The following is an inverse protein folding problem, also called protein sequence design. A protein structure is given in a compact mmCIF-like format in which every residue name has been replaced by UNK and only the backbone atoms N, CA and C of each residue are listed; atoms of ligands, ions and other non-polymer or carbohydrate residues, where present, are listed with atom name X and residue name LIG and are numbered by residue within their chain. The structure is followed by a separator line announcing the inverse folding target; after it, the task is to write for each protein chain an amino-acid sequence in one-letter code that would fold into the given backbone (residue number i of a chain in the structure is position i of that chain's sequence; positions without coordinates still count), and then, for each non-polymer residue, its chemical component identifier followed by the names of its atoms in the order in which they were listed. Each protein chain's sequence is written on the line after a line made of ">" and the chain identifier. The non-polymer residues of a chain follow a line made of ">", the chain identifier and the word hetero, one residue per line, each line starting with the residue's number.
data_IF_057015990638
#
_entry.id   IF_057015990638
#
_cell.length_a   1.000
_cell.length_b   1.000
_cell.length_c   1.000
_cell.angle_alpha   90.00
_cell.angle_beta   90.00
_cell.angle_gamma   90.00
#
_symmetry.space_group_name_H-M   'P 1'
#
loop_
_entity.id
_entity.type
_entity.pdbx_description
1 polymer ?
#
# COMPACT_ATOMS: atom_id res chain seq x y z
N UNK A 1 17.37 22.97 -2.81
CA UNK A 1 17.49 22.07 -4.00
C UNK A 1 15.82 21.80 -4.63
N UNK A 2 15.42 22.32 -5.44
CA UNK A 2 14.12 21.89 -6.16
C UNK A 2 13.85 20.34 -6.30
N UNK A 3 13.21 19.98 -5.32
CA UNK A 3 12.45 18.93 -5.12
C UNK A 3 12.42 18.06 -6.53
N UNK A 4 12.37 16.62 -6.75
CA UNK A 4 12.13 16.04 -7.87
C UNK A 4 10.49 16.31 -8.20
N UNK A 5 9.60 16.78 -7.24
CA UNK A 5 8.87 17.62 -7.86
C UNK A 5 8.14 18.71 -9.21
N UNK A 6 9.40 19.12 -9.37
CA UNK A 6 8.85 20.59 -10.60
C UNK A 6 9.94 20.27 -11.78
N UNK A 7 10.00 19.31 -11.76
CA UNK A 7 11.08 18.85 -13.09
C UNK A 7 9.76 18.89 -14.22
N UNK A 8 9.53 19.97 -14.70
CA UNK A 8 8.55 19.63 -15.65
C UNK A 8 8.70 18.75 -17.04
N UNK A 9 10.13 18.70 -17.47
CA UNK A 9 10.75 17.73 -18.20
C UNK A 9 10.06 16.46 -18.24
N UNK A 10 9.68 15.97 -17.12
CA UNK A 10 9.33 14.51 -16.63
C UNK A 10 8.19 14.60 -17.00
N UNK A 11 7.38 13.23 -17.39
CA UNK A 11 6.29 13.05 -17.51
C UNK A 11 5.05 13.55 -16.61
N UNK A 12 3.75 13.93 -17.03
CA UNK A 12 2.48 14.64 -16.58
C UNK A 12 2.20 14.53 -15.46
N UNK A 13 2.42 13.04 -14.82
CA UNK A 13 1.67 12.44 -14.48
C UNK A 13 2.55 12.50 -12.86
N UNK A 14 2.18 12.85 -11.85
CA UNK A 14 2.74 12.83 -10.15
C UNK A 14 2.21 11.83 -9.64
N UNK A 15 2.99 10.27 -8.64
CA UNK A 15 2.68 9.05 -8.16
C UNK A 15 3.10 9.52 -6.57
N UNK A 16 1.57 9.05 -6.02
CA UNK A 16 1.31 8.93 -4.55
C UNK A 16 2.19 7.66 -4.23
N UNK A 17 3.61 7.77 -3.54
CA UNK A 17 3.86 6.15 -2.86
C UNK A 17 3.02 6.27 -1.12
N UNK A 18 1.91 5.70 -1.08
CA UNK A 18 1.35 5.34 -0.25
C UNK A 18 1.71 4.19 0.61
N UNK A 19 2.47 4.82 1.86
CA UNK A 19 3.05 3.07 3.07
C UNK A 19 2.31 3.50 3.96
N UNK A 20 1.58 2.02 4.16
CA UNK A 20 1.32 1.84 5.54
C UNK A 20 2.45 1.31 6.45
N UNK A 21 1.69 1.99 8.01
CA UNK A 21 3.45 2.09 8.53
C UNK A 21 2.87 1.70 10.13
N UNK A 22 3.59 0.84 10.93
CA UNK A 22 3.85 1.09 11.93
C UNK A 22 4.92 0.38 12.50
N UNK A 23 5.61 0.87 13.16
CA UNK A 23 7.12 0.32 14.21
C UNK A 23 7.73 -0.54 13.00
N UNK A 24 7.85 0.25 11.61
CA UNK A 24 9.35 -0.38 10.80
C UNK A 24 10.20 0.58 10.64
N UNK A 25 10.93 1.35 11.51
CA UNK A 25 11.60 2.38 11.24
C UNK A 25 12.78 2.21 10.54
N UNK A 26 13.88 1.31 11.20
CA UNK A 26 14.50 0.92 10.03
C UNK A 26 14.76 0.06 8.39
N UNK A 27 13.46 -0.37 8.54
CA UNK A 27 13.17 -0.79 7.08
C UNK A 27 12.49 1.23 6.21
N UNK A 28 12.13 1.86 7.02
CA UNK A 28 11.43 3.13 6.53
C UNK A 28 12.81 4.27 6.02
N UNK A 29 14.38 3.75 7.33
CA UNK A 29 15.60 4.52 6.57
C UNK A 29 15.86 4.10 5.64
N UNK A 30 15.65 2.84 5.03
CA UNK A 30 16.03 2.25 3.71
C UNK A 30 15.47 2.50 2.45
N UNK A 31 13.94 2.46 3.26
CA UNK A 31 12.84 2.84 1.71
C UNK A 31 12.86 4.07 1.16
N UNK A 32 12.76 5.51 1.81
CA UNK A 32 12.23 6.02 1.84
C UNK A 32 13.68 6.60 0.61
N UNK A 33 15.10 6.53 0.94
CA UNK A 33 16.16 7.07 0.33
C UNK A 33 16.45 6.13 -1.03
N UNK A 34 16.15 4.96 -0.76
CA UNK A 34 15.70 4.07 -2.00
C UNK A 34 14.54 4.35 -2.91
N UNK A 35 13.43 4.69 -2.68
CA UNK A 35 12.66 4.93 -3.20
C UNK A 35 12.29 5.92 -4.24
N UNK A 36 12.92 7.00 -3.45
CA UNK A 36 13.24 8.27 -4.43
C UNK A 36 14.22 8.18 -5.04
N UNK A 37 15.60 7.35 -4.82
CA UNK A 37 16.48 7.21 -6.03
C UNK A 37 15.85 6.59 -7.38
N UNK A 38 14.88 5.78 -6.99
CA UNK A 38 14.83 4.58 -7.99
C UNK A 38 13.81 4.79 -8.58
N UNK A 39 12.76 5.99 -8.47
CA UNK A 39 11.62 6.72 -9.40
C UNK A 39 12.42 7.56 -9.49
N UNK A 40 13.20 8.76 -9.65
CA UNK A 40 14.01 9.51 -9.74
C UNK A 40 14.70 9.59 -11.06
N UNK A 41 15.57 8.48 -10.98
CA UNK A 41 16.15 7.28 -11.95
C UNK A 41 15.38 6.86 -13.00
N UNK A 42 13.98 6.57 -13.19
CA UNK A 42 13.04 6.65 -14.11
C UNK A 42 12.60 7.71 -14.29
N UNK A 43 12.90 9.26 -13.91
CA UNK A 43 12.08 10.53 -14.28
C UNK A 43 10.43 10.37 -14.05
N UNK A 44 10.07 9.79 -13.06
CA UNK A 44 8.73 9.50 -11.75
C UNK A 44 8.51 10.50 -10.99
N UNK A 45 7.59 11.99 -11.24
CA UNK A 45 7.70 12.33 -10.61
C UNK A 45 6.72 12.15 -9.27
N UNK A 46 6.70 12.25 -8.00
CA UNK A 46 6.43 11.58 -6.84
C UNK A 46 6.45 12.08 -5.58
N UNK A 47 5.78 11.56 -4.79
CA UNK A 47 5.43 12.24 -3.11
C UNK A 47 5.16 10.74 -2.33
N UNK A 48 6.02 11.14 -1.01
CA UNK A 48 5.72 9.72 -0.46
C UNK A 48 5.32 10.22 0.95
N UNK A 49 3.90 9.49 1.24
CA UNK A 49 3.18 9.32 2.31
C UNK A 49 3.47 8.35 3.31
N UNK A 50 3.89 8.51 4.60
CA UNK A 50 4.00 7.19 5.76
C UNK A 50 2.27 7.29 6.44
N UNK A 51 1.49 6.55 6.04
CA UNK A 51 0.90 6.36 6.52
C UNK A 51 0.40 5.82 8.50
N UNK A 52 1.03 6.71 8.97
CA UNK A 52 1.47 5.80 10.68
C UNK A 52 0.22 5.71 11.57
N UNK A 53 0.07 4.32 11.55
CA UNK A 53 -1.24 4.23 12.35
C UNK A 53 -0.89 4.33 14.12
N UNK A 54 -1.35 5.51 14.69
CA UNK A 54 -1.20 5.76 16.49
C UNK A 54 -1.85 5.42 17.56
N UNK A 55 -3.25 4.66 16.56
CA UNK A 55 -4.06 4.20 17.81
C UNK A 55 -3.45 2.73 17.83
N UNK A 56 -4.46 1.96 18.88
CA UNK A 56 -4.18 1.16 19.61
C UNK A 56 -4.51 -0.16 19.03
N UNK A 57 -5.28 -0.20 18.09
CA UNK A 57 -6.26 -1.49 17.43
C UNK A 57 -4.95 -2.22 16.84
N UNK A 58 -5.30 -3.51 16.60
CA UNK A 58 -4.40 -3.88 15.63
C UNK A 58 -4.03 -3.40 14.14
N UNK A 59 -3.32 -3.61 13.48
CA UNK A 59 -2.59 -3.16 12.40
C UNK A 59 -3.77 -3.43 11.21
N UNK A 60 -4.14 -2.17 10.56
CA UNK A 60 -5.48 -2.29 9.44
C UNK A 60 -4.94 -1.45 8.13
N UNK A 61 -4.10 -2.47 7.42
CA UNK A 61 -3.30 -2.24 6.38
C UNK A 61 -3.79 -1.31 5.05
N UNK A 62 -5.34 -2.26 5.05
CA UNK A 62 -6.55 -1.65 3.80
C UNK A 62 -6.59 0.10 4.35
N UNK A 63 -7.30 0.07 6.00
CA UNK A 63 -7.66 1.68 6.16
C UNK A 63 -6.64 2.43 6.32
N UNK A 64 -5.53 2.09 5.94
CA UNK A 64 -3.99 3.06 5.85
C UNK A 64 -4.26 3.59 4.64
N UNK A 65 -4.19 2.36 4.01
CA UNK A 65 -4.22 2.80 2.12
C UNK A 65 -5.35 3.30 2.01
N UNK A 66 -6.78 3.45 2.12
CA UNK A 66 -8.20 4.31 1.75
C UNK A 66 -7.63 5.41 2.61
N UNK A 67 -7.32 5.83 3.66
CA UNK A 67 -6.89 7.07 4.13
C UNK A 67 -5.76 7.97 3.54
N UNK A 68 -4.70 7.12 3.08
CA UNK A 68 -3.18 7.61 2.24
C UNK A 68 -3.98 7.84 1.16
N UNK A 69 -4.94 7.29 0.04
CA UNK A 69 -6.03 7.74 -1.02
C UNK A 69 -6.28 8.72 -0.78
N UNK A 70 -7.04 9.26 0.12
CA UNK A 70 -7.68 10.49 0.46
C UNK A 70 -6.82 11.91 0.88
N UNK A 71 -5.65 11.36 1.31
CA UNK A 71 -4.84 12.74 1.57
C UNK A 71 -4.24 12.37 0.06
N UNK A 72 -3.51 11.66 -0.78
CA UNK A 72 -2.83 11.97 -1.77
C UNK A 72 -3.48 12.20 -2.83
N UNK A 73 -4.55 12.09 -3.08
CA UNK A 73 -5.33 12.88 -4.52
C UNK A 73 -5.44 14.01 -4.44
N UNK A 74 -5.06 14.61 -3.18
CA UNK A 74 -5.79 16.39 -3.49
C UNK A 74 -4.08 16.93 -4.66
N UNK A 75 -3.10 15.82 -4.48
CA UNK A 75 -1.64 16.34 -5.07
C UNK A 75 -1.02 14.94 -5.86
N UNK A 76 -1.95 14.10 -6.32
CA UNK A 76 -1.08 13.26 -7.00
C UNK A 76 -2.44 12.48 -8.07
N UNK A 77 -1.61 12.00 -9.40
CA UNK A 77 -2.98 11.72 -10.20
C UNK A 77 -3.38 9.97 -10.14
N UNK A 78 -2.13 9.10 -9.73
CA UNK A 78 -2.30 7.50 -9.29
C UNK A 78 -1.99 7.64 -8.33
N UNK A 79 -1.53 6.30 -7.48
CA UNK A 79 -1.35 5.90 -6.18
C UNK A 79 -0.60 4.26 -6.48
N UNK A 80 0.56 4.54 -5.63
CA UNK A 80 1.15 2.86 -5.49
C UNK A 80 1.14 2.37 -4.02
N UNK A 81 -0.14 1.56 -3.55
CA UNK A 81 0.38 0.86 -2.94
C UNK A 81 1.35 0.07 -2.26
N UNK A 82 2.12 0.74 -1.22
CA UNK A 82 3.39 -0.03 -1.22
C UNK A 82 3.94 -0.44 0.32
N UNK A 83 4.19 -1.59 0.22
CA UNK A 83 4.71 -2.43 1.33
C UNK A 83 6.36 -1.61 2.16
N UNK A 84 6.86 -1.33 3.25
CA UNK A 84 8.13 -0.58 3.65
C UNK A 84 9.26 -1.41 3.70
N UNK A 85 8.83 -2.31 3.59
CA UNK A 85 10.12 -3.71 3.28
C UNK A 85 10.35 -4.27 2.46
N UNK A 86 9.82 -4.08 1.06
CA UNK A 86 9.77 -4.96 -0.06
C UNK A 86 10.51 -3.51 -1.29
N UNK A 87 11.51 -4.37 -1.48
CA UNK A 87 12.56 -2.73 -2.08
C UNK A 87 12.66 -3.17 -3.80
N UNK A 88 12.15 -2.28 -4.98
CA UNK A 88 12.45 -3.08 -6.17
C UNK A 88 13.82 -2.84 -6.26
N UNK A 89 14.28 -3.64 -6.95
CA UNK A 89 16.08 -3.72 -7.59
C UNK A 89 15.78 -3.69 -8.67
N UNK A 90 15.09 -4.32 -9.63
CA UNK A 90 15.48 -4.44 -11.18
C UNK A 90 14.93 -3.01 -11.94
N UNK A 91 15.37 -2.19 -12.36
CA UNK A 91 15.12 -0.86 -13.17
C UNK A 91 13.81 -0.92 -13.71
N UNK A 92 13.45 -2.31 -14.58
CA UNK A 92 12.84 -2.77 -15.54
C UNK A 92 11.54 -2.67 -15.03
N UNK A 93 11.42 -2.33 -13.62
CA UNK A 93 10.01 -2.75 -13.21
C UNK A 93 8.92 -1.17 -13.67
N UNK A 94 7.84 -1.22 -13.88
CA UNK A 94 7.26 -0.03 -13.98
C UNK A 94 6.36 0.11 -12.99
N UNK A 95 6.60 2.15 -12.86
CA UNK A 95 6.14 3.11 -11.81
C UNK A 95 5.11 3.65 -12.23
N UNK A 96 4.73 3.31 -13.96
CA UNK A 96 4.14 4.90 -14.76
C UNK A 96 2.49 4.89 -14.17
N UNK A 97 2.22 5.69 -15.01
CA UNK A 97 1.07 5.53 -14.51
C UNK A 97 0.04 4.86 -15.51
N UNK A 98 -1.07 3.74 -14.71
CA UNK A 98 -1.33 2.82 -15.01
C UNK A 98 -3.08 2.88 -15.74
N UNK A 99 -2.77 3.61 -17.02
CA UNK A 99 -3.86 3.98 -17.70
C UNK A 99 -4.69 2.96 -18.09
N UNK A 100 -4.31 1.55 -18.32
CA UNK A 100 -5.02 0.45 -18.82
C UNK A 100 -6.13 -0.02 -18.04
N UNK A 101 -5.57 -0.10 -16.26
CA UNK A 101 -5.82 -1.19 -15.37
C UNK A 101 -4.73 -0.80 -14.06
N UNK A 102 -5.56 -1.43 -12.94
CA UNK A 102 -4.22 -1.39 -11.61
C UNK A 102 -3.23 -2.69 -12.13
N UNK A 103 -1.95 -2.17 -11.92
CA UNK A 103 -0.49 -2.80 -12.22
C UNK A 103 -0.29 -3.19 -10.61
N UNK A 104 -0.15 -4.72 -10.61
CA UNK A 104 0.74 -5.29 -9.75
C UNK A 104 2.29 -5.79 -10.08
N UNK A 105 2.95 -4.51 -9.57
CA UNK A 105 4.69 -4.80 -9.72
C UNK A 105 5.16 -6.08 -8.90
N UNK A 106 4.67 -6.35 -7.65
CA UNK A 106 4.92 -7.47 -6.75
C UNK A 106 4.70 -8.64 -7.57
N UNK A 107 4.56 -9.33 -8.39
CA UNK A 107 3.85 -10.37 -9.05
C UNK A 107 3.99 -11.40 -8.75
N UNK A 108 3.51 -12.55 -8.47
CA UNK A 108 3.37 -13.84 -7.76
C UNK A 108 4.85 -14.51 -8.17
N UNK A 109 5.36 -14.57 -10.03
CA UNK A 109 6.52 -14.85 -9.92
C UNK A 109 7.23 -14.03 -9.73
N UNK A 110 7.92 -13.27 -9.20
CA UNK A 110 8.60 -12.34 -8.73
C UNK A 110 8.80 -11.70 -7.06
N UNK A 111 7.61 -12.33 -6.69
CA UNK A 111 7.69 -12.18 -4.94
C UNK A 111 8.12 -13.12 -4.48
N UNK A 112 8.87 -13.01 -3.54
CA UNK A 112 10.26 -13.72 -2.41
C UNK A 112 9.14 -14.87 -1.88
N UNK A 113 8.00 -14.32 -1.64
CA UNK A 113 6.88 -15.27 -0.77
C UNK A 113 5.73 -16.26 -1.37
N UNK A 114 5.09 -15.16 -1.89
CA UNK A 114 3.76 -14.88 -2.22
C UNK A 114 3.37 -15.43 -3.63
N UNK A 115 2.82 -16.82 -4.07
CA UNK A 115 3.30 -17.43 -5.49
C UNK A 115 1.67 -17.67 -6.00
N UNK A 116 0.61 -17.35 -5.70
CA UNK A 116 -0.74 -17.71 -5.33
C UNK A 116 -1.31 -16.95 -6.81
N UNK A 117 -2.54 -16.83 -7.93
CA UNK A 117 -2.62 -16.15 -9.07
C UNK A 117 -3.20 -15.36 -8.76
N UNK A 118 -4.09 -15.22 -7.67
CA UNK A 118 -4.77 -14.12 -7.03
C UNK A 118 -4.51 -12.83 -6.43
N UNK A 119 -2.57 -13.29 -6.23
CA UNK A 119 -1.99 -12.55 -5.11
C UNK A 119 -1.86 -11.04 -5.42
N UNK A 120 -2.20 -9.92 -4.68
CA UNK A 120 -2.09 -7.94 -5.35
C UNK A 120 -1.77 -7.98 -4.03
N UNK A 121 -0.90 -8.10 -2.97
CA UNK A 121 -0.16 -7.33 -2.37
C UNK A 121 0.83 -7.33 -2.43
N UNK A 122 1.65 -6.98 -1.71
CA UNK A 122 2.57 -6.09 -1.72
C UNK A 122 3.09 -4.74 -2.67
N UNK A 123 3.23 -4.35 -3.75
CA UNK A 123 3.11 -3.08 -4.52
C UNK A 123 2.54 -3.17 -5.37
N UNK A 124 0.93 -2.58 -5.49
CA UNK A 124 -0.18 -2.90 -6.11
C UNK A 124 -0.01 -1.06 -6.94
N UNK A 125 -0.39 -0.77 -8.14
CA UNK A 125 -0.80 0.91 -8.26
C UNK A 125 -1.78 0.77 -8.74
N UNK A 126 -2.56 2.20 -8.97
CA UNK A 126 -3.98 2.65 -9.35
C UNK A 126 -4.06 4.00 -9.81
N UNK A 127 -4.89 4.31 -10.84
CA UNK A 127 -4.94 5.96 -11.27
C UNK A 127 -6.18 5.88 -9.49
N UNK A 128 -6.50 7.04 -9.66
CA UNK A 128 -7.56 7.56 -8.69
C UNK A 128 -8.77 7.01 -8.80
N UNK A 129 -8.99 7.16 -10.40
CA UNK A 129 -10.08 6.53 -10.51
C UNK A 129 -10.37 5.54 -10.88
N UNK A 130 -9.57 4.21 -10.67
CA UNK A 130 -9.72 2.94 -10.84
C UNK A 130 -10.15 2.51 -9.33
N UNK A 131 -9.29 3.35 -8.55
CA UNK A 131 -9.19 3.16 -7.22
C UNK A 131 -10.47 3.52 -6.51
N UNK A 132 -11.24 4.66 -6.85
CA UNK A 132 -12.45 5.24 -6.33
C UNK A 132 -13.53 4.60 -7.19
N UNK A 133 -13.40 4.20 -8.38
CA UNK A 133 -14.64 2.81 -8.61
C UNK A 133 -14.69 1.55 -8.05
N UNK A 134 -13.54 1.19 -7.46
CA UNK A 134 -13.46 -0.05 -6.45
C UNK A 134 -14.10 0.54 -5.29
N UNK A 135 -14.62 1.53 -4.56
CA UNK A 135 -14.30 2.00 -3.38
C UNK A 135 -13.37 1.64 -2.33
N UNK A 136 -11.86 2.14 -2.60
CA UNK A 136 -10.80 1.47 -2.04
C UNK A 136 -10.87 -0.03 -1.63
N UNK A 137 -10.05 -0.43 -0.16
CA UNK A 137 -9.94 -1.33 0.42
C UNK A 137 -11.07 -1.79 1.32
N UNK A 138 -11.73 -2.79 1.75
CA UNK A 138 -12.35 -3.08 3.03
C UNK A 138 -11.57 -2.71 3.68
N UNK A 139 -12.58 -1.79 5.01
CA UNK A 139 -11.99 -1.28 6.48
C UNK A 139 -12.44 -2.67 7.31
N UNK A 140 -12.35 -4.15 6.55
CA UNK A 140 -12.59 -4.51 8.34
C UNK A 140 -11.61 -5.61 8.19
N UNK A 141 -10.36 -5.18 7.84
CA UNK A 141 -9.61 -6.21 8.04
C UNK A 141 -7.91 -5.91 8.61
N UNK A 142 -8.67 -5.86 10.22
CA UNK A 142 -7.25 -5.87 10.91
C UNK A 142 -6.79 -7.24 11.64
N UNK A 143 -5.05 -6.67 11.90
CA UNK A 143 -4.52 -7.90 11.59
C UNK A 143 -3.86 -8.60 10.34
N UNK A 144 -3.22 -9.90 10.06
CA UNK A 144 -2.37 -9.98 9.02
C UNK A 144 -3.24 -10.63 8.05
N UNK A 145 -3.66 -10.66 6.49
CA UNK A 145 -3.68 -11.01 5.80
C UNK A 145 -5.06 -11.13 5.30
N UNK A 146 -5.69 -11.24 3.96
CA UNK A 146 -6.76 -11.19 3.37
C UNK A 146 -7.67 -9.73 2.80
N UNK A 147 -6.63 -8.97 2.90
CA UNK A 147 -7.27 -7.64 2.60
C UNK A 147 -6.81 -7.21 0.95
N UNK A 148 -5.86 -8.15 0.46
CA UNK A 148 -5.49 -7.89 -0.62
C UNK A 148 -6.05 -8.70 -2.04
N UNK A 149 -6.93 -10.25 -1.36
CA UNK A 149 -7.43 -11.11 -2.03
C UNK A 149 -8.95 -10.31 -1.80
N UNK A 150 -9.36 -9.54 -1.10
CA UNK A 150 -10.88 -9.09 -1.08
C UNK A 150 -10.45 -8.01 -1.97
N UNK A 151 -9.61 -6.98 -2.02
CA UNK A 151 -9.22 -6.11 -3.14
C UNK A 151 -9.73 -6.62 -4.39
N UNK A 152 -8.68 -7.86 -4.72
CA UNK A 152 -8.51 -8.41 -6.17
C UNK A 152 -10.27 -8.97 -6.25
N UNK A 153 -11.15 -9.38 -5.10
CA UNK A 153 -12.75 -9.68 -5.63
C UNK A 153 -13.16 -8.30 -6.41
N UNK A 154 -12.73 -7.31 -5.80
CA UNK A 154 -13.35 -6.03 -6.05
C UNK A 154 -13.27 -5.35 -7.31
N UNK A 155 -11.73 -5.39 -7.85
CA UNK A 155 -10.88 -5.33 -9.15
C UNK A 155 -11.94 -5.95 -10.34
N UNK A 156 -12.26 -7.39 -9.85
CA UNK A 156 -12.70 -7.67 -10.99
C UNK A 156 -14.39 -7.91 -11.10
N UNK A 157 -15.16 -7.46 -9.78
CA UNK A 157 -16.54 -7.05 -9.82
C UNK A 157 -16.59 -5.90 -10.93
N UNK A 158 -15.46 -4.98 -10.66
CA UNK A 158 -15.74 -3.89 -11.17
C UNK A 158 -15.48 -3.75 -12.52
N UNK A 159 -14.95 -5.17 -13.60
CA UNK A 159 -14.88 -4.91 -14.25
C UNK A 159 -13.35 -4.28 -15.39
N UNK A 160 -12.35 -4.32 -13.80
CA UNK A 160 -11.10 -4.19 -14.05
C UNK A 160 -10.37 -5.00 -14.92
N UNK A 161 -9.57 -4.54 -15.59
CA UNK A 161 -8.25 -5.51 -16.36
C UNK A 161 -7.07 -5.16 -15.02
N UNK A 162 -6.66 -6.31 -14.37
CA UNK A 162 -5.27 -6.55 -13.92
C UNK A 162 -3.90 -6.53 -14.68
N UNK A 163 -2.98 -5.49 -14.59
CA UNK A 163 -1.82 -5.91 -15.31
C UNK A 163 -0.53 -5.93 -14.64
N UNK A 164 0.50 -7.15 -15.09
CA UNK A 164 1.76 -7.08 -14.32
C UNK A 164 3.05 -7.45 -15.35
N UNK A 165 3.73 -7.31 -15.00
CA UNK A 165 4.88 -7.87 -15.96
C UNK A 165 5.12 -9.26 -16.90
N UNK A 166 5.21 -9.45 -18.03
CA UNK A 166 5.57 -10.79 -18.77
C UNK A 166 6.93 -11.03 -17.84
N UNK A 167 6.91 -12.82 -17.63
CA UNK A 167 8.26 -13.39 -17.43
C UNK A 167 9.19 -13.26 -18.28
N UNK A 168 9.17 -12.97 -19.44
CA UNK A 168 10.21 -12.80 -20.25
C UNK A 168 10.83 -11.37 -20.23
N UNK A 169 9.83 -10.29 -19.49
CA UNK A 169 9.76 -9.05 -19.46
C UNK A 169 10.98 -8.55 -17.77
N UNK A 170 10.52 -9.49 -17.45
CA UNK A 170 11.71 -9.35 -15.95
C UNK A 170 12.14 -11.20 -15.73
N UNK A 171 13.62 -10.98 -16.03
CA UNK A 171 14.15 -12.30 -15.83
C UNK A 171 14.74 -12.61 -14.11
N UNK A 172 14.87 -11.30 -13.03
CA UNK A 172 15.45 -11.61 -12.00
C UNK A 172 14.63 -12.86 -10.66
N UNK A 173 13.75 -12.82 -11.90
CA UNK A 173 13.23 -14.27 -10.59
C UNK A 173 12.57 -13.88 -9.39
N UNK A 174 12.98 -14.32 -8.23
CA UNK A 174 12.70 -13.74 -6.51
C UNK A 174 13.89 -12.87 -6.24
N UNK A 175 15.00 -12.61 -7.09
CA UNK A 175 15.81 -11.37 -6.46
C UNK A 175 15.40 -10.38 -7.34
N UNK A 176 13.88 -9.87 -7.72
CA UNK A 176 13.94 -9.06 -7.97
C UNK A 176 13.24 -7.86 -6.79
N UNK A 177 13.40 -8.31 -5.74
CA UNK A 177 13.06 -7.47 -4.45
C UNK A 177 13.69 -7.92 -3.66
N UNK A 178 14.50 -7.03 -3.10
CA UNK A 178 14.81 -7.36 -1.64
C UNK A 178 13.58 -6.97 -0.52
N UNK A 179 13.10 -8.37 -0.06
CA UNK A 179 12.53 -8.23 1.37
C UNK A 179 12.91 -8.20 2.55
N UNK A 180 13.16 -7.27 2.93
CA UNK A 180 13.59 -6.67 4.71
C UNK A 180 12.69 -7.26 5.58
N UNK A 181 12.47 -8.42 5.84
CA UNK A 181 11.20 -9.00 6.90
C UNK A 181 11.76 -10.00 7.53
N UNK A 182 12.43 -10.16 8.40
CA UNK A 182 12.75 -10.81 9.81
C UNK A 182 11.90 -10.90 10.15
N UNK A 183 11.24 -12.42 10.61
CA UNK A 183 10.24 -13.18 11.06
C UNK A 183 9.95 -12.97 12.16
N UNK A 184 11.18 -13.01 13.07
CA UNK A 184 11.38 -13.00 14.65
C UNK A 184 11.22 -11.65 14.88
N UNK A 185 11.95 -10.59 14.17
CA UNK A 185 11.43 -9.13 14.70
C UNK A 185 10.36 -8.69 14.31
N UNK A 186 9.96 -8.67 12.92
CA UNK A 186 8.67 -8.26 13.10
C UNK A 186 7.19 -9.36 12.32
N UNK A 187 7.50 -9.63 13.31
CA UNK A 187 5.68 -10.93 13.87
C UNK A 187 4.37 -10.57 13.08
N UNK A 188 4.15 -11.26 12.18
CA UNK A 188 2.61 -10.99 11.48
C UNK A 188 1.70 -11.50 12.92
N UNK A 189 0.51 -10.93 12.57
CA UNK A 189 -0.53 -10.48 13.91
C UNK A 189 -1.12 -11.87 12.95
N UNK A 190 -1.24 -12.87 13.09
CA UNK A 190 -1.67 -14.08 12.41
C UNK A 190 -3.42 -14.38 13.83
N UNK A 191 -3.22 -13.44 14.62
CA UNK A 191 -4.72 -13.62 15.66
C UNK A 191 -5.88 -13.99 14.94
N UNK A 192 -7.06 -15.05 15.28
CA UNK A 192 -8.00 -14.48 14.53
C UNK A 192 -9.09 -14.75 15.43
N UNK A 193 -9.73 -13.92 15.25
CA UNK A 193 -10.60 -13.27 17.01
C UNK A 193 -11.93 -13.63 16.61
N UNK A 194 -12.71 -13.98 17.63
CA UNK A 194 -14.46 -14.02 17.09
C UNK A 194 -14.51 -14.51 15.85
N UNK A 195 -15.65 -14.26 15.26
CA UNK A 195 -15.96 -14.59 14.06
C UNK A 195 -15.02 -14.17 12.52
N UNK A 196 -14.17 -13.95 13.14
CA UNK A 196 -12.80 -12.80 12.11
C UNK A 196 -12.18 -13.67 10.54
N UNK A 197 -12.71 -14.99 11.22
CA UNK A 197 -11.70 -16.17 10.08
C UNK A 197 -13.29 -16.74 8.96
N UNK A 198 -14.45 -16.30 9.38
CA UNK A 198 -15.40 -16.62 8.86
C UNK A 198 -15.59 -15.16 8.18
N UNK A 199 -15.53 -14.02 8.90
CA UNK A 199 -15.71 -12.84 8.01
C UNK A 199 -14.76 -12.11 7.21
N UNK A 200 -13.71 -12.45 6.93
CA UNK A 200 -12.43 -12.30 5.87
C UNK A 200 -12.84 -13.30 4.60
N UNK A 201 -13.51 -14.18 4.53
CA UNK A 201 -13.89 -14.58 3.16
C UNK A 201 -15.21 -14.31 2.81
N UNK A 202 -15.91 -13.43 3.31
CA UNK A 202 -17.21 -12.84 2.95
C UNK A 202 -16.25 -11.91 2.39
N UNK A 203 -17.21 -11.51 0.64
CA UNK A 203 -17.02 -9.95 0.37
C UNK A 203 -17.75 -8.71 0.69
N UNK A 204 -16.97 -7.76 1.05
CA UNK A 204 -17.26 -7.07 1.98
C UNK A 204 -17.48 -5.80 0.86
N UNK A 205 -18.86 -5.69 0.87
CA UNK A 205 -19.88 -4.49 -0.09
C UNK A 205 -20.39 -3.04 0.44
N UNK A 206 -20.04 -3.38 1.95
CA UNK A 206 -20.89 -2.00 2.61
C UNK A 206 -19.69 -1.33 3.24
N UNK A 207 -18.17 -0.91 3.53
CA UNK A 207 -16.77 -0.57 3.57
C UNK A 207 -15.76 -0.48 2.31
N UNK A 208 -15.85 0.80 2.53
CA UNK A 208 -14.92 1.37 1.62
C UNK A 208 -13.76 2.79 1.87
N UNK A 209 -12.92 3.35 0.92
CA UNK A 209 -12.26 4.11 1.13
C UNK A 209 -13.61 5.84 1.27
N UNK A 210 -14.94 5.61 0.87
CA UNK A 210 -15.83 6.45 1.51
C UNK A 210 -16.59 6.35 2.84
N UNK A 211 -15.88 5.32 3.51
CA UNK A 211 -16.72 4.88 4.80
C UNK A 211 -15.58 5.02 5.82
N UNK A 212 -14.03 4.81 5.70
CA UNK A 212 -13.08 4.74 6.12
C UNK A 212 -13.22 5.40 7.50
N UNK A 213 -13.28 5.55 9.13
CA UNK A 213 -13.41 6.10 10.21
C UNK A 213 -12.04 6.77 10.64
N UNK A 214 -11.86 7.82 10.49
CA UNK A 214 -10.23 8.36 11.08
C UNK A 214 -10.14 9.56 11.57
N UNK A 215 -9.45 10.01 12.67
CA UNK A 215 -8.78 11.25 12.52
C UNK A 215 -7.78 11.39 12.64
N UNK A 216 -7.06 12.19 11.89
CA UNK A 216 -5.75 12.79 11.41
C UNK A 216 -4.88 13.57 12.71
N UNK A 217 -4.24 13.04 13.38
CA UNK A 217 -3.46 13.64 14.50
C UNK A 217 -2.60 14.62 13.93
N UNK A 218 -1.60 14.44 13.15
CA UNK A 218 -0.74 15.53 12.11
C UNK A 218 -0.44 14.71 11.46
N UNK A 219 0.04 15.64 10.27
CA UNK A 219 0.64 16.01 9.22
C UNK A 219 1.95 16.37 9.22
N UNK A 220 3.23 15.83 9.30
CA UNK A 220 4.69 16.26 9.41
C UNK A 220 5.29 16.02 8.20
N UNK A 221 6.32 17.22 7.59
CA UNK A 221 7.60 16.69 6.78
C UNK A 221 8.56 16.07 7.61
N UNK A 222 9.24 14.98 7.16
CA UNK A 222 10.41 13.99 7.28
C UNK A 222 11.51 14.64 6.60
N UNK A 223 12.66 14.75 6.83
CA UNK A 223 14.15 14.36 5.92
C UNK A 223 14.46 13.08 6.21
N UNK A 224 14.66 12.70 5.21
CA UNK A 224 15.40 10.69 5.35
C UNK A 224 16.59 10.83 4.51
N UNK A 225 18.04 11.04 4.78
CA UNK A 225 19.07 11.12 4.28
C UNK A 225 18.94 12.21 3.02
N UNK A 226 18.09 13.47 3.31
CA UNK A 226 18.11 14.71 2.23
C UNK A 226 16.74 13.97 1.48
N UNK A 227 16.18 13.04 1.73
CA UNK A 227 15.13 12.63 0.93
C UNK A 227 13.36 13.47 1.79
N UNK A 228 12.82 14.15 0.69
CA UNK A 228 11.65 14.51 1.84
C UNK A 228 10.47 13.30 1.57
N UNK A 229 9.93 13.21 2.85
CA UNK A 229 8.49 12.53 2.81
C UNK A 229 7.32 13.29 4.09
N UNK A 230 6.10 12.75 3.57
CA UNK A 230 5.41 13.17 4.94
C UNK A 230 5.12 11.97 5.62
N UNK A 231 5.16 11.97 6.59
CA UNK A 231 3.96 10.86 8.00
C UNK A 231 2.75 11.71 8.14
N UNK A 232 2.10 10.95 8.01
CA UNK A 232 0.94 11.09 8.28
C UNK A 232 0.07 10.31 9.73
N UNK A 233 -0.13 11.10 11.08
CA UNK A 233 -0.01 9.97 12.13
C UNK A 233 -2.22 10.04 11.73
N UNK A 234 -2.22 8.43 11.30
CA UNK A 234 -3.74 8.75 11.73
C UNK A 234 -4.43 7.70 12.59
N UNK A 235 -5.26 8.10 13.48
CA UNK A 235 -5.51 6.78 14.33
C UNK A 235 -7.20 7.10 13.57
N UNK A 236 -7.38 5.60 13.55
CA UNK A 236 -8.58 4.76 12.97
C UNK A 236 -9.70 4.26 14.07
N UNK A 237 -10.77 4.68 13.69
CA UNK A 237 -11.84 4.00 14.34
C UNK A 237 -12.17 2.60 14.22
N UNK A 238 -12.56 2.32 15.47
CA UNK A 238 -13.15 0.39 15.43
C UNK A 238 -14.30 0.54 15.59
N UNK A 239 -15.36 0.29 14.97
CA UNK A 239 -16.60 -0.10 15.30
C UNK A 239 -17.00 -1.44 16.00
N UNK A 240 -17.04 -1.84 17.12
CA UNK A 240 -16.64 -3.22 17.60
C UNK A 240 -17.84 -3.88 17.42
N UNK A 241 -19.04 -3.19 17.41
CA UNK A 241 -20.40 -4.18 16.48
C UNK A 241 -20.22 -4.85 15.52
N UNK A 242 -19.54 -4.05 14.12
CA UNK A 242 -19.13 -4.85 13.34
C UNK A 242 -17.75 -5.58 13.29
N UNK A 243 -17.16 -4.98 13.80
CA UNK A 243 -15.11 -5.65 13.68
C UNK A 243 -14.79 -5.96 15.13
N UNK A 244 -15.34 -6.60 15.90
CA UNK A 244 -14.69 -6.59 17.37
C UNK A 244 -13.34 -7.20 17.41
N UNK A 245 -13.12 -7.60 16.50
CA UNK A 245 -11.49 -8.28 16.37
C UNK A 245 -10.47 -7.40 15.98
N UNK A 246 -10.75 -6.11 16.05
CA UNK A 246 -9.98 -4.97 15.62
C UNK A 246 -9.14 -4.87 17.53
N UNK A 247 -9.21 -5.61 18.60
CA UNK A 247 -8.34 -5.44 19.19
C UNK A 247 -8.28 -6.96 19.35
N UNK A 248 -7.26 -7.15 20.20
CA UNK A 248 -6.70 -8.63 20.42
C UNK A 248 -7.47 -8.76 22.19
N UNK A 249 -7.90 -8.21 22.87
CA UNK A 249 -7.88 -7.40 24.63
C UNK A 249 -9.59 -7.34 23.76
N UNK A 250 -10.61 -8.10 24.70
CA UNK A 250 -11.90 -7.79 25.61
C UNK A 250 -11.04 -7.06 26.88
N UNK A 251 -11.09 -5.95 27.43
CA UNK A 251 -11.00 -5.67 28.86
C UNK A 251 -12.02 -5.61 29.50
#
# INVERSE_FOLDING_TARGET
>A
PQGPDDDLSWGPHVLGVVVPYRNRFEELLEFVPHMNKFLSEKKIRHRIFIMNQVDKHRFNRASLLNVGYLVARNECDYIVMHDVDLLPLNSKLFYGYPEKGPFHISSPHLHPKYHYRTFVGGILMMTLEQFEKVNGLSNKFWGWGREDDELYQRMMEAGLTLYRHGKNAITTGYNTFKHDHDPQLRKRDYARLYNQKKESFRRDRDTGADTVEYTIQSKRQLMIDGTPCTIVNVELHCDYDVTPWCDSKQS
#
